data_IF_579794965302
#
_entry.id   IF_579794965302
#
_cell.length_a   1.000
_cell.length_b   1.000
_cell.length_c   1.000
_cell.angle_alpha   90.00
_cell.angle_beta   90.00
_cell.angle_gamma   90.00
#
_symmetry.space_group_name_H-M   'P 1'
#
loop_
_entity.id
_entity.type
_entity.pdbx_description
1 polymer ?
#
# COMPACT_ATOMS: atom_id res chain seq x y z
N UNK A 1 -8.15 -23.17 -9.71
CA UNK A 1 -7.72 -22.64 -8.62
C UNK A 1 -6.91 -23.82 -7.78
N UNK A 2 -5.35 -23.53 -7.46
CA UNK A 2 -4.38 -24.34 -7.23
C UNK A 2 -3.70 -23.82 -6.17
N UNK A 3 -3.65 -24.33 -5.02
CA UNK A 3 -3.61 -23.52 -3.75
C UNK A 3 -2.12 -23.58 -3.80
N UNK A 4 -1.23 -22.36 -4.10
CA UNK A 4 0.04 -22.38 -3.98
C UNK A 4 0.80 -23.05 -2.05
N UNK A 5 1.24 -23.94 -1.71
CA UNK A 5 1.73 -24.46 -0.49
C UNK A 5 2.78 -23.47 -0.11
N UNK A 6 2.58 -23.06 1.20
CA UNK A 6 3.80 -22.41 2.31
C UNK A 6 4.79 -22.56 2.01
N UNK A 7 5.46 -23.61 0.99
CA UNK A 7 6.60 -24.64 1.61
C UNK A 7 7.80 -23.74 0.00
N UNK A 8 7.21 -22.88 -0.71
CA UNK A 8 7.97 -22.70 -1.55
C UNK A 8 9.01 -20.95 -1.92
N UNK A 9 8.66 -20.62 -0.91
CA UNK A 9 8.97 -19.00 -0.76
C UNK A 9 10.24 -18.73 0.02
N UNK A 10 11.43 -19.34 0.43
CA UNK A 10 12.30 -19.67 1.06
C UNK A 10 13.86 -20.47 0.84
N UNK A 11 13.95 -20.17 -0.78
CA UNK A 11 15.22 -20.59 -1.45
C UNK A 11 15.73 -19.29 -2.03
N UNK A 12 15.95 -18.36 -1.95
CA UNK A 12 16.80 -17.70 -2.35
C UNK A 12 17.59 -16.51 -1.30
N UNK A 13 18.33 -17.16 -0.31
CA UNK A 13 19.27 -16.07 0.09
C UNK A 13 20.54 -16.71 0.14
N UNK A 14 21.66 -16.09 -0.66
CA UNK A 14 22.80 -17.02 -1.06
C UNK A 14 24.18 -17.26 -0.13
N UNK A 15 25.08 -18.31 -0.08
CA UNK A 15 25.57 -18.63 0.93
C UNK A 15 26.83 -17.74 0.31
N UNK A 16 27.67 -17.07 1.55
CA UNK A 16 29.29 -16.51 1.03
C UNK A 16 30.07 -17.47 2.41
N UNK A 17 30.66 -18.40 1.90
CA UNK A 17 31.55 -18.49 2.82
C UNK A 17 33.05 -18.31 2.47
N UNK A 18 33.07 -17.60 3.72
CA UNK A 18 34.61 -17.75 3.90
C UNK A 18 35.52 -18.38 4.66
N UNK A 19 35.99 -19.35 4.24
CA UNK A 19 37.09 -20.43 5.14
C UNK A 19 38.02 -19.55 5.65
N UNK A 20 38.91 -19.62 6.95
CA UNK A 20 39.64 -19.32 7.78
C UNK A 20 40.18 -20.92 8.18
N UNK A 21 41.44 -21.20 8.02
CA UNK A 21 42.31 -21.87 8.68
C UNK A 21 42.97 -22.27 9.81
N UNK A 22 42.44 -22.73 10.87
CA UNK A 22 43.33 -23.29 11.79
C UNK A 22 44.83 -23.84 11.96
N UNK A 23 45.62 -23.42 12.34
CA UNK A 23 47.34 -24.28 12.55
C UNK A 23 46.99 -24.57 14.21
N UNK A 24 47.09 -25.64 14.68
CA UNK A 24 47.24 -26.17 16.05
C UNK A 24 48.85 -26.72 16.52
N UNK A 25 49.30 -26.33 17.59
CA UNK A 25 50.58 -27.19 18.27
C UNK A 25 49.83 -26.59 19.90
N UNK A 26 50.01 -27.58 20.58
CA UNK A 26 50.55 -28.37 21.23
C UNK A 26 51.72 -28.13 21.79
N UNK A 27 51.72 -28.60 23.79
CA UNK A 27 52.01 -28.75 24.84
C UNK A 27 51.83 -28.63 26.03
N UNK A 28 52.22 -29.78 26.65
CA UNK A 28 51.44 -29.99 28.06
C UNK A 28 52.09 -29.78 29.46
N UNK A 29 51.32 -29.83 30.96
CA UNK A 29 52.02 -30.59 31.41
C UNK A 29 52.24 -29.69 33.21
N UNK A 30 51.56 -29.59 33.87
CA UNK A 30 51.63 -30.38 35.35
C UNK A 30 51.49 -29.18 36.57
N UNK A 31 50.28 -29.48 37.21
CA UNK A 31 50.75 -29.33 38.90
C UNK A 31 51.06 -28.29 39.25
N UNK A 32 50.52 -27.48 40.35
CA UNK A 32 50.12 -28.10 42.01
C UNK A 32 49.43 -27.14 42.79
N UNK A 33 48.85 -27.68 43.60
CA UNK A 33 47.74 -26.76 44.31
C UNK A 33 47.93 -25.54 45.45
N UNK A 34 47.24 -24.63 45.84
CA UNK A 34 47.04 -24.11 47.22
C UNK A 34 46.12 -23.20 47.32
N UNK A 35 45.27 -23.40 48.35
CA UNK A 35 44.58 -22.72 49.09
C UNK A 35 43.95 -20.45 49.05
N UNK A 36 42.72 -21.11 49.22
CA UNK A 36 41.87 -19.79 49.79
C UNK A 36 42.14 -18.74 49.90
N UNK A 37 41.20 -17.38 49.64
CA UNK A 37 40.65 -16.78 49.98
C UNK A 37 39.08 -16.27 49.10
N UNK A 38 38.25 -15.93 49.59
CA UNK A 38 37.19 -15.80 49.58
C UNK A 38 37.03 -14.24 48.86
N UNK A 39 36.58 -13.63 48.11
CA UNK A 39 36.17 -12.37 48.00
C UNK A 39 34.97 -12.67 47.21
N UNK A 40 33.68 -12.14 47.34
CA UNK A 40 32.75 -12.20 46.74
C UNK A 40 32.33 -10.89 45.98
N UNK A 41 32.93 -11.20 44.62
CA UNK A 41 32.10 -10.68 43.31
C UNK A 41 30.91 -10.59 42.66
N UNK A 42 29.98 -9.71 42.90
CA UNK A 42 28.44 -9.99 42.25
C UNK A 42 28.93 -9.88 40.77
N UNK A 43 28.61 -10.96 40.36
CA UNK A 43 28.29 -11.41 38.95
C UNK A 43 27.11 -10.81 38.52
N UNK A 44 27.07 -9.67 38.00
CA UNK A 44 25.92 -8.64 37.36
C UNK A 44 25.58 -9.69 35.88
N UNK A 45 24.60 -10.41 36.01
CA UNK A 45 24.02 -11.19 35.14
C UNK A 45 23.92 -10.10 33.81
N UNK A 46 24.37 -10.05 32.99
CA UNK A 46 23.36 -9.59 31.78
C UNK A 46 22.61 -10.22 31.33
N UNK A 47 21.21 -10.09 31.63
CA UNK A 47 20.27 -10.88 31.00
C UNK A 47 20.02 -10.47 29.74
N UNK A 48 20.88 -10.96 28.53
CA UNK A 48 20.23 -10.59 27.17
C UNK A 48 18.64 -11.30 27.37
N UNK A 49 17.91 -10.39 27.81
CA UNK A 49 16.43 -10.22 27.35
C UNK A 49 16.46 -10.86 26.13
N UNK A 50 16.12 -12.41 25.43
CA UNK A 50 15.58 -12.72 24.37
C UNK A 50 14.23 -12.56 24.82
N UNK A 51 14.00 -11.70 23.54
CA UNK A 51 12.36 -11.23 23.44
C UNK A 51 11.95 -12.84 22.85
N UNK A 52 11.03 -13.34 23.98
CA UNK A 52 10.39 -14.52 23.65
C UNK A 52 9.55 -13.88 22.45
N UNK A 53 9.40 -14.79 21.49
CA UNK A 53 8.80 -14.86 20.15
C UNK A 53 7.14 -14.79 19.99
N UNK A 54 6.77 -13.05 20.09
CA UNK A 54 5.80 -12.73 20.45
C UNK A 54 4.80 -13.02 19.71
N UNK A 55 4.09 -14.08 20.21
CA UNK A 55 2.69 -14.66 19.65
C UNK A 55 2.02 -14.17 19.68
N UNK A 56 1.20 -13.34 18.54
CA UNK A 56 0.00 -12.41 18.42
C UNK A 56 -1.16 -13.56 18.89
N UNK A 57 -1.99 -12.80 19.71
CA UNK A 57 -3.21 -13.53 20.47
C UNK A 57 -4.47 -13.16 19.59
N UNK A 58 -4.28 -11.61 19.25
CA UNK A 58 -5.67 -11.01 18.73
C UNK A 58 -5.08 -9.45 17.95
N UNK A 59 -5.56 -9.26 16.51
CA UNK A 59 -5.49 -7.90 16.14
C UNK A 59 -6.85 -7.54 15.99
N UNK A 60 -6.81 -5.79 15.95
CA UNK A 60 -7.73 -5.50 15.40
C UNK A 60 -7.27 -4.42 14.12
N UNK A 61 -8.08 -4.09 13.43
CA UNK A 61 -8.40 -3.31 12.34
C UNK A 61 -9.43 -2.05 12.63
N UNK A 62 -8.54 -0.55 12.41
CA UNK A 62 -9.49 0.04 12.62
C UNK A 62 -9.33 0.93 11.58
N UNK A 63 -10.53 1.42 10.71
CA UNK A 63 -10.65 1.83 9.18
C UNK A 63 -10.49 3.69 9.63
N UNK A 64 -9.81 4.61 9.10
CA UNK A 64 -10.32 5.61 9.48
C UNK A 64 -11.31 6.81 8.56
N UNK A 65 -11.70 6.07 7.64
CA UNK A 65 -12.97 6.27 6.63
C UNK A 65 -13.02 5.01 5.59
N UNK A 66 -14.44 4.90 4.91
CA UNK A 66 -15.07 3.79 4.17
C UNK A 66 -15.27 2.44 5.21
N UNK A 67 -15.13 1.38 4.42
CA UNK A 67 -15.79 0.07 4.85
C UNK A 67 -14.62 -0.99 4.40
N UNK A 68 -14.78 -2.05 5.40
CA UNK A 68 -14.02 -3.40 5.03
C UNK A 68 -14.42 -3.87 3.79
N UNK A 69 -15.28 -3.49 3.02
CA UNK A 69 -16.27 -4.36 1.60
C UNK A 69 -15.84 -2.88 0.30
N UNK A 70 -15.21 -2.36 0.54
CA UNK A 70 -14.99 -0.84 -0.56
C UNK A 70 -13.86 -1.53 -1.62
N UNK A 71 -13.93 -2.68 -1.70
CA UNK A 71 -13.23 -3.36 -3.00
C UNK A 71 -11.87 -3.09 -3.20
N UNK A 72 -11.40 -2.49 -2.18
CA UNK A 72 -9.94 -1.35 -2.83
C UNK A 72 -9.28 -1.29 -1.03
N UNK A 73 -8.66 -0.34 -0.61
CA UNK A 73 -7.58 -0.05 0.46
C UNK A 73 -8.15 -0.82 1.64
N UNK A 74 -9.15 -0.91 2.52
CA UNK A 74 -9.67 -0.86 3.59
C UNK A 74 -10.02 -2.10 3.46
N UNK A 75 -10.44 -2.87 2.40
CA UNK A 75 -10.59 -4.55 2.27
C UNK A 75 -9.53 -5.57 2.03
N UNK A 76 -8.48 -4.51 1.22
CA UNK A 76 -7.16 -5.49 1.44
C UNK A 76 -6.82 -5.53 2.21
N UNK A 77 -6.57 -4.73 3.25
CA UNK A 77 -5.95 -4.45 4.90
C UNK A 77 -6.59 -5.83 5.50
N UNK A 78 -8.02 -5.89 5.33
CA UNK A 78 -8.92 -6.50 6.19
C UNK A 78 -8.91 -7.61 5.76
N UNK A 79 -8.55 -7.95 4.42
CA UNK A 79 -8.32 -9.15 3.89
C UNK A 79 -6.44 -10.24 4.44
N UNK A 80 -6.39 -9.15 4.18
CA UNK A 80 -4.81 -9.80 5.35
C UNK A 80 -4.52 -10.02 6.53
N UNK A 81 -5.22 -9.52 7.44
CA UNK A 81 -5.83 -9.78 8.58
C UNK A 81 -6.46 -11.03 9.06
N UNK A 82 -7.39 -10.93 8.21
CA UNK A 82 -8.27 -12.17 7.93
C UNK A 82 -7.81 -13.34 7.85
N UNK A 83 -7.12 -13.65 6.42
CA UNK A 83 -6.30 -14.59 6.61
C UNK A 83 -5.13 -15.05 7.16
N UNK A 84 -4.49 -14.06 7.57
CA UNK A 84 -3.55 -14.38 8.94
C UNK A 84 -4.07 -14.96 10.22
N UNK A 85 -4.91 -13.87 10.88
CA UNK A 85 -5.70 -14.51 12.48
C UNK A 85 -6.43 -15.55 12.26
N UNK A 86 -7.04 -16.01 11.01
CA UNK A 86 -9.17 -16.50 11.17
C UNK A 86 -9.61 -15.83 12.00
N UNK A 87 -10.42 -16.45 12.99
CA UNK A 87 -11.25 -16.01 13.62
C UNK A 87 -10.87 -15.05 14.66
N UNK A 88 -9.72 -14.98 15.13
CA UNK A 88 -8.75 -14.08 16.33
C UNK A 88 -8.18 -12.73 15.98
N UNK A 89 -9.78 -12.48 15.39
CA UNK A 89 -9.47 -10.32 14.61
C UNK A 89 -11.11 -9.70 14.65
N UNK A 90 -10.52 -8.77 14.80
CA UNK A 90 -12.18 -7.57 14.84
C UNK A 90 -11.99 -6.75 13.81
N UNK A 91 -13.06 -5.73 13.66
CA UNK A 91 -12.63 -4.54 13.24
C UNK A 91 -13.53 -3.24 13.41
N UNK A 92 -13.37 -2.52 13.29
CA UNK A 92 -13.76 -1.21 13.37
C UNK A 92 -14.25 0.49 12.54
N UNK A 93 -15.29 0.03 12.08
CA UNK A 93 -15.32 1.73 11.00
C UNK A 93 -15.99 2.74 11.72
N UNK A 94 -15.10 3.75 11.23
CA UNK A 94 -15.80 4.89 12.05
C UNK A 94 -17.07 5.54 11.14
N UNK A 95 -17.87 6.47 11.68
CA UNK A 95 -18.64 7.56 10.94
C UNK A 95 -17.74 8.23 9.87
N UNK A 96 -18.46 8.40 8.73
CA UNK A 96 -17.69 9.46 7.43
C UNK A 96 -17.22 10.93 8.08
N UNK A 97 -18.11 11.29 9.47
CA UNK A 97 -17.28 12.52 9.82
C UNK A 97 -16.77 12.71 11.13
N UNK A 98 -15.90 11.00 11.11
CA UNK A 98 -15.67 10.69 13.11
C UNK A 98 -14.54 11.45 13.12
N UNK A 99 -14.65 12.10 14.19
CA UNK A 99 -13.19 12.93 15.09
C UNK A 99 -12.14 12.25 15.33
N UNK A 100 -10.87 12.41 15.66
CA UNK A 100 -9.77 11.82 16.53
C UNK A 100 -10.40 11.59 17.49
N UNK A 101 -10.88 11.98 18.36
CA UNK A 101 -11.43 11.07 19.75
C UNK A 101 -12.24 9.91 19.26
N UNK A 102 -13.28 10.18 18.32
CA UNK A 102 -13.87 8.95 18.28
C UNK A 102 -12.89 7.78 17.39
N UNK A 103 -11.86 8.21 16.44
CA UNK A 103 -10.71 7.25 16.46
C UNK A 103 -10.16 6.28 17.82
N UNK A 104 -10.30 7.37 18.59
CA UNK A 104 -8.78 6.91 20.18
C UNK A 104 -10.07 6.24 20.65
N UNK A 105 -11.14 6.19 20.58
CA UNK A 105 -12.42 5.18 20.95
C UNK A 105 -11.94 3.89 20.44
N UNK A 106 -12.24 3.98 18.41
CA UNK A 106 -11.67 2.78 18.72
C UNK A 106 -10.69 2.08 19.23
N UNK A 107 -9.48 2.78 19.14
CA UNK A 107 -8.39 2.05 19.50
C UNK A 107 -8.20 1.47 20.60
N UNK A 108 -9.12 2.32 22.03
CA UNK A 108 -9.56 1.88 23.32
C UNK A 108 -10.49 0.34 23.33
N UNK A 109 -11.45 0.70 22.71
CA UNK A 109 -12.43 -0.65 22.67
C UNK A 109 -11.46 -1.89 22.19
N UNK A 110 -10.66 -1.67 21.11
CA UNK A 110 -9.64 -2.79 20.46
C UNK A 110 -8.79 -3.55 21.32
N UNK A 111 -8.14 -2.60 22.18
CA UNK A 111 -7.47 -3.03 23.40
C UNK A 111 -7.69 -3.59 24.48
N UNK A 112 -8.78 -2.86 24.83
CA UNK A 112 -9.93 -3.37 25.89
C UNK A 112 -10.50 -4.69 25.45
N UNK A 113 -10.96 -5.27 24.58
CA UNK A 113 -11.46 -6.53 24.05
C UNK A 113 -10.04 -7.10 23.62
N UNK A 114 -9.03 -7.26 23.83
CA UNK A 114 -7.76 -8.27 23.92
C UNK A 114 -6.63 -7.78 22.77
N UNK A 115 -6.85 -6.84 22.37
CA UNK A 115 -5.99 -6.53 20.72
C UNK A 115 -4.49 -6.47 21.36
N UNK A 116 -3.27 -7.55 20.91
CA UNK A 116 -2.24 -7.25 21.05
C UNK A 116 -1.35 -6.23 19.73
N UNK A 117 -2.27 -6.21 18.84
CA UNK A 117 -2.11 -5.23 17.47
C UNK A 117 -2.81 -5.08 17.00
N UNK A 118 -3.01 -3.48 17.01
CA UNK A 118 -4.10 -2.37 15.90
C UNK A 118 -3.36 -2.51 14.88
N UNK A 119 -3.54 -2.79 13.90
CA UNK A 119 -4.21 -1.93 12.79
C UNK A 119 -4.79 -0.75 12.00
N UNK A 120 -3.90 0.03 12.25
CA UNK A 120 -4.62 1.38 11.78
C UNK A 120 -4.39 2.11 10.39
N UNK A 121 -5.45 1.75 9.35
CA UNK A 121 -5.89 1.87 8.09
C UNK A 121 -6.38 3.19 7.75
N UNK A 122 -5.16 4.16 7.46
CA UNK A 122 -5.14 5.14 6.40
C UNK A 122 -4.54 6.79 7.65
N UNK A 123 -4.38 7.70 6.87
CA UNK A 123 -3.32 8.84 7.70
C UNK A 123 -4.27 9.73 8.75
N UNK A 124 -5.49 9.54 8.64
CA UNK A 124 -5.90 10.07 9.79
C UNK A 124 -5.60 9.50 10.94
N UNK A 125 -5.61 8.64 11.02
CA UNK A 125 -5.25 8.10 12.33
C UNK A 125 -3.92 8.36 13.02
N UNK A 126 -3.01 8.95 12.05
CA UNK A 126 -1.52 10.02 12.77
C UNK A 126 -2.01 10.48 14.01
N UNK A 127 -2.49 11.83 14.25
CA UNK A 127 -3.05 12.27 15.66
C UNK A 127 -3.21 11.33 16.75
N UNK A 128 -4.13 10.01 16.73
CA UNK A 128 -4.71 9.38 17.31
C UNK A 128 -3.34 8.50 17.84
N UNK A 129 -2.51 8.14 16.83
CA UNK A 129 -1.39 7.19 17.10
C UNK A 129 -0.40 7.88 17.95
N UNK A 130 -0.37 9.38 18.47
CA UNK A 130 0.54 9.81 19.21
C UNK A 130 0.43 9.35 20.69
N UNK A 131 -1.12 9.39 20.80
CA UNK A 131 -1.97 9.32 21.70
C UNK A 131 -2.02 7.77 22.45
N UNK A 132 -2.14 6.99 21.22
CA UNK A 132 -2.26 5.50 21.51
C UNK A 132 -0.91 4.68 21.89
N UNK A 133 0.11 4.96 21.35
CA UNK A 133 1.18 4.46 21.63
C UNK A 133 1.97 4.96 22.98
N UNK A 134 1.52 6.57 23.53
CA UNK A 134 1.94 6.21 25.48
C UNK A 134 0.88 5.77 25.88
N UNK A 135 -0.51 5.48 25.41
CA UNK A 135 -1.54 4.78 26.57
C UNK A 135 -1.15 3.58 26.81
N UNK A 136 -0.75 3.32 25.44
CA UNK A 136 -1.18 1.67 25.40
C UNK A 136 0.10 0.41 25.26
N UNK A 137 1.80 0.96 25.84
CA UNK A 137 2.79 0.92 25.50
C UNK A 137 3.59 -0.18 25.01
N UNK A 138 2.25 -1.63 25.30
CA UNK A 138 2.91 -2.93 25.38
C UNK A 138 1.68 -3.60 24.11
N UNK A 139 1.21 -2.78 23.47
CA UNK A 139 0.22 -2.70 22.07
C UNK A 139 1.09 -2.66 21.25
N UNK A 140 0.86 -3.00 19.58
CA UNK A 140 2.06 -2.73 18.81
C UNK A 140 0.98 -2.01 17.56
N UNK A 141 1.67 -0.92 17.07
CA UNK A 141 0.36 -0.43 16.06
C UNK A 141 1.36 -0.31 14.75
N UNK A 142 0.48 -0.95 13.67
CA UNK A 142 0.55 -0.97 12.26
C UNK A 142 -0.04 -0.14 11.76
N UNK A 143 0.51 1.50 11.27
CA UNK A 143 -0.36 1.80 10.95
C UNK A 143 0.16 2.28 8.86
N UNK A 144 -0.88 2.01 8.52
CA UNK A 144 -1.17 2.31 6.72
C UNK A 144 -1.33 3.22 6.10
N UNK A 145 -0.42 4.39 5.27
CA UNK A 145 -0.64 5.01 4.77
C UNK A 145 -0.75 6.59 5.78
N UNK A 146 0.14 6.11 7.07
CA UNK A 146 0.77 7.06 7.71
C UNK A 146 2.38 7.10 8.32
N UNK A 147 2.37 8.96 8.11
CA UNK A 147 3.81 9.24 8.29
C UNK A 147 4.11 9.43 10.28
N UNK A 148 5.82 9.47 10.37
CA UNK A 148 5.63 10.61 11.00
C UNK A 148 4.92 12.05 11.51
N UNK A 149 5.09 12.39 9.94
CA UNK A 149 4.14 14.11 10.14
C UNK A 149 3.07 13.81 10.43
N UNK A 150 2.30 13.43 10.13
CA UNK A 150 0.64 12.81 10.19
C UNK A 150 0.11 12.38 11.99
N UNK A 151 1.62 11.65 12.62
CA UNK A 151 1.65 11.55 13.72
C UNK A 151 1.84 12.82 14.93
N UNK A 152 2.84 13.44 14.18
CA UNK A 152 3.23 14.80 14.89
C UNK A 152 4.15 14.78 15.78
N UNK A 153 5.34 14.10 16.11
CA UNK A 153 5.77 13.83 16.99
C UNK A 153 7.19 13.80 16.78
N UNK A 154 8.01 14.40 17.44
CA UNK A 154 9.38 14.50 16.59
C UNK A 154 10.21 13.00 16.27
N UNK A 155 9.34 11.71 16.85
CA UNK A 155 10.24 10.67 15.54
C UNK A 155 8.87 9.36 15.95
N UNK A 156 8.59 8.64 14.93
CA UNK A 156 7.85 7.44 15.33
C UNK A 156 8.05 6.54 16.59
N UNK A 157 6.61 6.66 17.40
CA UNK A 157 6.74 5.63 18.63
C UNK A 157 7.70 4.39 18.80
N UNK A 158 8.07 3.74 19.53
CA UNK A 158 8.67 2.58 19.57
C UNK A 158 8.10 1.50 19.52
N UNK A 159 6.85 1.46 19.66
CA UNK A 159 5.38 0.73 19.70
C UNK A 159 4.88 0.71 18.20
N UNK A 160 5.10 1.91 17.28
CA UNK A 160 4.75 2.35 16.22
C UNK A 160 5.67 1.32 14.67
N UNK A 161 4.42 0.97 14.13
CA UNK A 161 5.30 0.82 12.74
C UNK A 161 4.65 1.24 11.75
N UNK A 162 5.18 2.06 10.63
CA UNK A 162 4.19 3.18 9.55
C UNK A 162 4.58 2.59 8.23
N UNK A 163 3.56 2.13 7.67
CA UNK A 163 3.81 2.23 6.28
C UNK A 163 3.28 2.53 4.81
N UNK A 164 4.05 3.20 3.89
CA UNK A 164 3.46 4.11 2.80
C UNK A 164 4.21 2.89 1.77
N UNK A 165 3.60 3.82 0.53
CA UNK A 165 4.34 3.04 -0.63
C UNK A 165 4.50 4.63 -1.82
N UNK A 166 5.26 3.88 -2.74
CA UNK A 166 5.17 4.69 -4.16
C UNK A 166 4.39 4.63 -5.21
N UNK A 167 3.37 5.23 -4.65
CA UNK A 167 1.76 5.22 -5.73
C UNK A 167 2.16 5.89 -6.68
N UNK A 168 3.39 6.88 -6.37
CA UNK A 168 3.63 7.87 -8.19
C UNK A 168 4.18 6.66 -9.13
N UNK A 169 4.85 5.92 -8.97
CA UNK A 169 4.72 4.57 -9.49
C UNK A 169 3.89 4.01 -10.56
N UNK A 170 3.05 3.08 -9.36
CA UNK A 170 1.65 2.74 -10.08
C UNK A 170 0.60 3.69 -10.70
N UNK A 171 1.26 5.33 -10.52
CA UNK A 171 0.05 5.78 -11.19
C UNK A 171 0.76 6.02 -12.59
N UNK A 172 2.03 6.43 -12.78
CA UNK A 172 3.10 6.63 -13.74
C UNK A 172 2.60 5.01 -14.75
N UNK A 173 2.91 3.83 -14.06
CA UNK A 173 2.49 2.66 -15.00
C UNK A 173 1.56 2.89 -15.77
N UNK A 174 0.16 2.72 -14.69
CA UNK A 174 -1.06 3.10 -15.43
C UNK A 174 -1.25 4.13 -16.30
N UNK A 175 -1.04 5.39 -16.07
CA UNK A 175 -1.00 6.46 -17.49
C UNK A 175 -0.17 6.06 -18.67
N UNK A 176 1.22 5.44 -18.53
CA UNK A 176 1.60 5.39 -19.42
C UNK A 176 1.46 4.50 -20.52
N UNK A 177 0.66 3.27 -20.02
CA UNK A 177 0.56 2.01 -20.25
C UNK A 177 -0.78 2.79 -21.14
N UNK A 178 -1.77 3.08 -20.42
CA UNK A 178 -3.45 3.81 -21.51
C UNK A 178 -2.63 4.73 -22.07
N UNK A 179 -1.90 5.51 -22.37
CA UNK A 179 -1.87 6.85 -23.74
C UNK A 179 -1.01 6.07 -24.79
N UNK A 180 -0.15 4.95 -24.33
CA UNK A 180 0.52 3.89 -25.33
C UNK A 180 -0.30 3.04 -25.76
N UNK A 181 -1.70 2.54 -25.41
CA UNK A 181 -2.69 1.77 -25.65
C UNK A 181 -3.71 2.79 -26.68
N UNK A 182 -3.60 3.78 -27.19
CA UNK A 182 -3.80 5.14 -27.34
C UNK A 182 -5.05 5.70 -26.78
N UNK A 183 -4.90 5.86 -25.83
CA UNK A 183 -6.25 6.72 -25.42
C UNK A 183 -6.06 8.22 -25.28
N UNK A 184 -6.60 9.01 -25.59
CA UNK A 184 -5.94 10.37 -25.67
C UNK A 184 -6.61 11.19 -25.23
N UNK A 185 -8.12 11.10 -24.35
CA UNK A 185 -8.59 11.91 -23.43
C UNK A 185 -8.66 11.27 -22.42
N UNK A 186 -8.46 10.81 -21.03
CA UNK A 186 -7.85 10.60 -19.72
C UNK A 186 -8.55 11.49 -18.86
N UNK A 187 -8.91 10.91 -17.65
CA UNK A 187 -9.55 11.63 -16.62
C UNK A 187 -9.07 10.88 -15.23
N UNK A 188 -8.75 11.31 -14.67
CA UNK A 188 -8.15 11.52 -13.19
C UNK A 188 -9.34 11.70 -11.94
N UNK A 189 -9.85 10.57 -11.52
CA UNK A 189 -11.40 10.70 -10.34
C UNK A 189 -10.19 10.22 -8.67
N UNK A 190 -10.02 11.31 -8.20
CA UNK A 190 -9.47 11.18 -7.05
C UNK A 190 -10.19 11.24 -5.93
N UNK A 191 -10.46 10.71 -5.29
CA UNK A 191 -11.24 10.65 -3.65
C UNK A 191 -10.65 12.03 -3.04
N UNK A 192 -10.29 11.92 -1.12
CA UNK A 192 -9.78 13.13 -1.38
C UNK A 192 -8.73 13.59 -1.21
N UNK A 193 -7.83 14.93 -1.27
CA UNK A 193 -6.60 15.02 -1.72
C UNK A 193 -5.90 14.76 -0.70
N UNK A 194 -5.00 13.58 -0.43
CA UNK A 194 -4.90 12.72 -0.07
C UNK A 194 -3.64 12.40 0.20
N UNK A 195 -1.99 12.67 0.94
CA UNK A 195 -0.75 11.89 -0.08
C UNK A 195 -0.98 10.89 -1.13
N UNK A 196 -1.65 9.71 -0.79
CA UNK A 196 -1.26 8.92 -1.58
C UNK A 196 -1.85 9.09 -2.78
N UNK A 197 -3.48 9.57 -2.58
CA UNK A 197 -3.97 9.99 -3.61
C UNK A 197 -3.50 10.94 -4.62
N UNK A 198 -2.59 12.20 -3.45
CA UNK A 198 -1.90 13.12 -4.41
C UNK A 198 -0.58 12.09 -5.51
N UNK A 199 0.05 11.55 -4.86
CA UNK A 199 1.09 10.54 -5.46
C UNK A 199 0.95 9.79 -6.60
N UNK A 200 -0.47 9.15 -6.42
CA UNK A 200 -1.36 8.53 -7.49
C UNK A 200 -1.38 9.09 -8.89
N UNK A 201 -2.35 10.53 -9.12
CA UNK A 201 -2.70 11.27 -9.65
C UNK A 201 -1.28 11.75 -10.42
N UNK A 202 0.04 12.25 -9.40
CA UNK A 202 1.06 12.70 -9.52
C UNK A 202 1.56 12.50 -10.83
N UNK A 203 2.05 11.05 -10.29
CA UNK A 203 2.72 9.90 -11.33
C UNK A 203 1.20 9.48 -12.92
N UNK A 204 0.90 9.58 -12.31
CA UNK A 204 -0.27 9.28 -13.43
C UNK A 204 -0.26 10.43 -14.57
N UNK A 205 0.06 11.48 -14.06
CA UNK A 205 0.12 12.69 -15.21
C UNK A 205 0.90 12.32 -15.57
N UNK A 206 2.72 11.82 -15.45
CA UNK A 206 3.82 12.09 -15.60
C UNK A 206 3.76 10.61 -16.69
N UNK A 207 3.40 9.36 -16.33
CA UNK A 207 3.23 8.44 -17.11
C UNK A 207 2.44 8.60 -18.68
N UNK A 208 1.13 9.33 -18.22
CA UNK A 208 0.42 9.94 -19.65
C UNK A 208 1.51 10.94 -20.51
N UNK A 209 2.00 11.97 -19.81
CA UNK A 209 2.82 12.64 -20.95
C UNK A 209 4.49 12.03 -21.54
N UNK A 210 5.14 11.24 -20.53
CA UNK A 210 5.60 10.48 -21.34
C UNK A 210 5.12 9.95 -22.62
N UNK A 211 4.54 8.98 -22.29
CA UNK A 211 4.50 8.17 -23.29
C UNK A 211 3.91 9.41 -24.45
N UNK A 212 3.03 10.35 -24.31
CA UNK A 212 2.96 11.45 -25.16
C UNK A 212 3.78 11.86 -26.04
N UNK A 213 5.00 12.41 -25.93
CA UNK A 213 5.95 12.62 -26.34
C UNK A 213 6.52 11.57 -26.93
N UNK A 214 6.64 10.18 -26.42
CA UNK A 214 7.43 9.56 -27.46
C UNK A 214 6.56 8.96 -28.52
N UNK A 215 5.08 8.86 -28.61
CA UNK A 215 4.12 9.00 -29.55
C UNK A 215 3.72 9.95 -30.53
N UNK A 216 4.80 11.44 -30.09
CA UNK A 216 4.50 12.62 -31.05
C UNK A 216 2.78 13.01 -31.16
N UNK A 217 2.16 12.55 -30.28
CA UNK A 217 0.11 12.42 -29.89
C UNK A 217 0.17 13.14 -28.69
N UNK A 218 -1.11 14.36 -28.82
CA UNK A 218 -1.49 15.20 -28.44
C UNK A 218 -2.63 14.26 -27.35
N UNK A 219 -2.61 14.89 -26.35
CA UNK A 219 -3.08 13.87 -25.08
C UNK A 219 -3.73 14.99 -23.97
N UNK A 220 -5.18 15.06 -23.48
CA UNK A 220 -5.93 15.54 -22.69
C UNK A 220 -6.17 15.29 -21.48
N UNK A 221 -6.32 15.53 -20.16
CA UNK A 221 -6.74 14.72 -18.84
C UNK A 221 -7.41 15.89 -18.23
N UNK A 222 -8.61 15.23 -18.00
CA UNK A 222 -9.75 16.00 -16.84
C UNK A 222 -8.96 15.43 -15.25
N UNK A 223 -8.73 16.10 -14.58
CA UNK A 223 -8.21 15.90 -13.48
C UNK A 223 -9.05 16.60 -11.86
N UNK A 224 -9.82 15.91 -11.12
CA UNK A 224 -10.43 15.89 -9.78
C UNK A 224 -10.77 15.18 -8.73
N UNK A 225 -10.83 16.03 -7.14
CA UNK A 225 -10.77 15.32 -6.27
C UNK A 225 -12.47 14.97 -5.74
N UNK A 226 -13.04 13.57 -5.86
CA UNK A 226 -14.29 13.83 -5.31
C UNK A 226 -14.75 14.19 -4.15
N UNK A 227 -13.27 14.85 -3.26
CA UNK A 227 -13.43 14.92 -1.73
C UNK A 227 -13.84 14.03 -0.74
N UNK A 228 -14.48 13.04 -1.27
CA UNK A 228 -14.74 11.50 -0.44
C UNK A 228 -14.31 10.38 -1.03
N UNK A 229 -14.01 9.04 -0.25
CA UNK A 229 -13.64 7.17 -0.89
C UNK A 229 -15.32 6.98 -1.05
N UNK A 230 -15.92 7.32 -1.97
CA UNK A 230 -17.67 6.53 -2.10
C UNK A 230 -18.32 7.64 -3.18
N UNK A 231 -18.73 6.66 -3.93
CA UNK A 231 -19.15 7.29 -5.41
C UNK A 231 -20.79 7.71 -4.62
N UNK A 232 -21.27 8.79 -5.59
CA UNK A 232 -22.53 9.62 -5.32
C UNK A 232 -22.75 10.02 -6.62
N UNK A 233 -24.50 10.34 -6.35
CA UNK A 233 -25.00 11.08 -7.69
C UNK A 233 -24.52 12.20 -8.29
N UNK A 234 -23.68 13.36 -7.60
CA UNK A 234 -22.73 14.25 -8.42
C UNK A 234 -21.47 13.82 -8.87
N UNK A 235 -20.92 12.71 -8.13
CA UNK A 235 -19.45 12.52 -8.83
C UNK A 235 -19.84 11.78 -10.31
N UNK A 236 -20.97 11.03 -10.11
CA UNK A 236 -21.41 10.24 -11.14
C UNK A 236 -21.96 10.96 -12.54
N UNK A 237 -22.60 11.78 -11.81
CA UNK A 237 -23.17 13.04 -13.28
C UNK A 237 -22.11 13.79 -13.69
N UNK A 238 -20.91 14.15 -13.11
CA UNK A 238 -19.57 14.62 -13.42
C UNK A 238 -18.90 13.47 -13.90
N UNK A 239 -18.28 12.28 -13.96
CA UNK A 239 -18.28 11.25 -14.82
C UNK A 239 -18.72 10.94 -16.16
N UNK A 240 -20.43 11.19 -16.27
CA UNK A 240 -20.92 11.02 -17.54
C UNK A 240 -20.74 12.71 -17.76
N UNK A 241 -20.93 13.26 -17.69
CA UNK A 241 -20.34 14.54 -18.42
C UNK A 241 -19.23 14.52 -19.06
N UNK A 242 -18.07 13.60 -17.91
CA UNK A 242 -16.61 13.42 -18.97
C UNK A 242 -16.57 12.48 -20.11
N UNK A 243 -17.21 11.77 -19.73
CA UNK A 243 -17.28 10.71 -20.96
C UNK A 243 -18.04 11.11 -22.57
N UNK A 244 -19.64 11.75 -22.24
CA UNK A 244 -20.64 12.41 -23.03
C UNK A 244 -19.17 13.50 -23.86
N UNK A 245 -18.07 13.78 -23.36
CA UNK A 245 -17.08 14.94 -23.86
C UNK A 245 -16.30 14.82 -24.56
N UNK A 246 -15.87 12.91 -24.20
CA UNK A 246 -15.24 12.26 -25.32
C UNK A 246 -14.05 11.61 -24.14
N UNK A 247 -13.79 12.28 -22.74
CA UNK A 247 -12.90 10.97 -21.85
C UNK A 247 -13.42 9.44 -22.45
N UNK A 248 -12.48 8.61 -22.73
CA UNK A 248 -12.01 7.40 -23.39
C UNK A 248 -11.85 6.54 -22.32
N UNK A 249 -11.06 6.59 -21.48
CA UNK A 249 -10.49 5.98 -19.80
C UNK A 249 -10.31 6.87 -18.47
N UNK A 250 -11.47 7.12 -17.73
CA UNK A 250 -10.83 7.25 -16.27
C UNK A 250 -10.38 6.46 -15.02
N UNK A 251 -9.26 6.96 -14.66
CA UNK A 251 -8.61 6.27 -13.15
C UNK A 251 -9.15 6.78 -11.89
N UNK A 252 -10.03 6.13 -11.65
CA UNK A 252 -10.50 5.85 -10.29
C UNK A 252 -9.79 5.53 -9.00
N UNK A 253 -9.00 6.75 -8.19
CA UNK A 253 -8.45 6.56 -7.04
C UNK A 253 -8.91 6.74 -5.99
N UNK A 254 -9.40 5.92 -5.16
CA UNK A 254 -9.65 6.23 -3.63
C UNK A 254 -11.30 5.21 -3.48
N UNK A 255 -10.98 4.14 -2.82
CA UNK A 255 -11.88 3.33 -2.33
C UNK A 255 -13.04 2.95 -3.07
N UNK A 256 -14.44 3.23 -2.12
CA UNK A 256 -15.39 3.07 -3.51
C UNK A 256 -15.84 3.74 -4.43
N UNK A 257 -15.12 5.38 -4.92
CA UNK A 257 -15.80 5.94 -5.48
C UNK A 257 -15.27 5.91 -7.04
N UNK A 258 -14.63 4.29 -7.13
CA UNK A 258 -15.07 4.22 -8.94
C UNK A 258 -16.71 3.42 -9.14
N UNK A 259 -17.13 3.18 -8.04
CA UNK A 259 -18.42 3.00 -8.52
C UNK A 259 -19.12 4.06 -9.21
N UNK A 260 -19.22 5.29 -8.76
CA UNK A 260 -19.62 6.44 -10.10
C UNK A 260 -18.86 6.26 -10.88
N UNK A 261 -17.54 6.27 -11.33
CA UNK A 261 -16.70 6.48 -12.65
C UNK A 261 -17.41 4.94 -13.25
N UNK A 262 -17.37 3.88 -12.59
CA UNK A 262 -18.14 2.47 -13.59
C UNK A 262 -19.57 2.75 -13.90
N UNK A 263 -20.50 3.56 -13.20
CA UNK A 263 -22.08 3.55 -13.66
C UNK A 263 -22.07 4.28 -14.64
N UNK A 264 -20.65 5.80 -14.72
CA UNK A 264 -21.04 6.40 -15.76
C UNK A 264 -20.35 6.30 -17.09
N UNK A 265 -19.04 5.31 -16.86
CA UNK A 265 -18.43 4.29 -17.93
C UNK A 265 -19.66 3.54 -18.64
N UNK A 266 -20.12 2.72 -18.12
CA UNK A 266 -21.34 1.56 -18.63
C UNK A 266 -22.33 2.84 -19.11
N UNK A 267 -22.78 3.70 -19.24
CA UNK A 267 -23.95 4.61 -19.73
C UNK A 267 -23.17 5.43 -20.91
N UNK A 268 -21.83 5.63 -21.24
CA UNK A 268 -21.18 6.06 -22.48
C UNK A 268 -20.13 5.02 -23.38
N UNK A 269 -19.93 3.76 -22.90
CA UNK A 269 -18.97 3.01 -23.33
C UNK A 269 -17.50 3.44 -22.73
N UNK A 270 -17.40 4.04 -21.95
CA UNK A 270 -16.03 3.92 -21.44
C UNK A 270 -15.32 3.36 -20.74
N UNK A 271 -13.99 3.47 -20.26
CA UNK A 271 -12.91 2.57 -19.32
C UNK A 271 -12.94 3.04 -18.13
N UNK A 272 -12.48 2.27 -17.55
CA UNK A 272 -12.10 2.90 -16.17
C UNK A 272 -10.62 2.05 -15.78
N UNK A 273 -9.53 2.74 -15.11
CA UNK A 273 -8.46 2.35 -14.28
C UNK A 273 -8.91 1.72 -12.98
N UNK A 274 -8.67 0.82 -12.18
CA UNK A 274 -8.91 0.46 -10.95
C UNK A 274 -7.83 0.99 -10.27
N UNK A 275 -7.67 0.56 -8.74
CA UNK A 275 -6.81 0.94 -7.58
C UNK A 275 -6.53 0.12 -6.53
N UNK A 276 -5.06 0.38 -6.21
CA UNK A 276 -5.16 -0.87 -4.78
C UNK A 276 -5.24 -2.09 -4.92
N UNK A 277 -6.33 -2.88 -5.73
CA UNK A 277 -6.06 -4.18 -6.06
C UNK A 277 -6.63 -4.26 -7.39
N UNK A 278 -6.57 -5.64 -8.11
CA UNK A 278 -6.80 -6.17 -8.84
C UNK A 278 -8.55 -5.85 -9.64
N UNK A 279 -9.23 -4.56 -9.41
CA UNK A 279 -10.66 -4.92 -9.65
C UNK A 279 -11.27 -5.27 -10.77
N UNK A 280 -10.45 -5.73 -12.01
CA UNK A 280 -10.80 -6.36 -12.97
C UNK A 280 -12.21 -7.50 -12.74
N UNK A 281 -12.17 -8.18 -11.29
CA UNK A 281 -13.00 -9.18 -11.04
C UNK A 281 -14.51 -8.25 -10.78
N UNK A 282 -14.59 -7.17 -10.47
CA UNK A 282 -15.96 -6.37 -10.56
C UNK A 282 -16.71 -6.26 -12.02
N UNK A 283 -15.51 -6.41 -12.63
CA UNK A 283 -16.46 -5.85 -13.97
C UNK A 283 -16.29 -7.03 -14.78
N UNK A 284 -15.76 -8.80 -14.76
CA UNK A 284 -15.70 -9.79 -14.87
C UNK A 284 -17.22 -10.28 -14.01
N UNK A 285 -17.61 -9.78 -12.99
CA UNK A 285 -18.79 -10.35 -12.40
C UNK A 285 -19.76 -9.72 -12.84
N UNK A 286 -19.63 -8.19 -12.74
CA UNK A 286 -20.68 -7.68 -13.52
C UNK A 286 -21.00 -8.18 -15.00
N UNK A 287 -20.74 -8.59 -16.05
CA UNK A 287 -20.76 -9.08 -17.06
C UNK A 287 -21.30 -10.29 -16.59
N UNK A 288 -20.90 -11.47 -16.05
CA UNK A 288 -21.35 -12.69 -15.26
C UNK A 288 -22.86 -12.85 -15.08
N UNK A 289 -23.22 -11.91 -14.22
CA UNK A 289 -24.47 -11.49 -13.37
C UNK A 289 -25.51 -11.18 -14.39
N UNK A 290 -25.40 -10.41 -15.63
CA UNK A 290 -25.54 -9.47 -16.65
C UNK A 290 -26.16 -8.09 -16.15
N UNK A 291 -25.67 -7.72 -15.01
CA UNK A 291 -25.62 -6.22 -14.18
C UNK A 291 -24.66 -5.27 -15.36
N UNK A 292 -24.06 -5.28 -15.93
CA UNK A 292 -23.20 -5.37 -16.81
C UNK A 292 -23.17 -5.26 -18.41
N UNK A 293 -22.85 -4.38 -19.45
CA UNK A 293 -22.90 -4.66 -20.89
C UNK A 293 -21.64 -5.27 -21.07
N UNK A 294 -20.54 -4.55 -20.17
CA UNK A 294 -19.14 -5.02 -21.10
C UNK A 294 -18.45 -4.52 -19.74
N UNK A 295 -17.39 -5.57 -19.61
CA UNK A 295 -16.31 -5.04 -18.96
C UNK A 295 -15.52 -3.58 -18.97
N UNK A 296 -15.98 -2.82 -18.19
CA UNK A 296 -15.02 -1.09 -18.10
C UNK A 296 -14.01 -1.12 -18.01
N UNK A 297 -13.43 -2.66 -17.10
CA UNK A 297 -11.82 -2.11 -16.56
C UNK A 297 -11.13 -2.19 -18.00
N UNK A 298 -9.76 -1.63 -17.73
CA UNK A 298 -8.58 -1.50 -18.26
C UNK A 298 -7.17 -2.43 -18.02
N UNK A 299 -7.25 -1.85 -16.69
CA UNK A 299 -6.45 -2.33 -16.27
C UNK A 299 -6.69 -1.63 -13.80
N UNK A 300 -5.90 -2.09 -13.37
CA UNK A 300 -5.69 -1.23 -11.66
C UNK A 300 -4.24 -1.09 -11.34
N UNK A 301 -4.50 0.34 -11.08
CA UNK A 301 -3.14 0.73 -10.64
C UNK A 301 -2.97 0.04 -8.99
N UNK A 302 -1.87 -1.06 -8.64
CA UNK A 302 -1.74 -1.88 -7.75
C UNK A 302 -0.96 -1.56 -6.15
N UNK A 303 -1.21 -1.48 -5.29
CA UNK A 303 -0.35 -1.40 -3.93
C UNK A 303 -0.38 -2.83 -3.01
N UNK A 304 0.43 -3.17 -2.67
CA UNK A 304 0.60 -4.54 -2.19
C UNK A 304 0.31 -4.19 -0.71
N UNK A 305 -0.67 -3.54 -0.01
CA UNK A 305 -1.66 -3.59 1.08
C UNK A 305 -1.67 -5.00 2.14
N UNK A 306 -2.09 -5.74 1.35
CA UNK A 306 -2.25 -6.88 2.13
C UNK A 306 -0.61 -7.77 2.88
N UNK A 307 -0.02 -7.71 1.61
CA UNK A 307 1.62 -8.19 1.41
C UNK A 307 2.44 -7.21 2.69
N UNK A 308 2.21 -6.18 2.45
CA UNK A 308 2.52 -5.25 3.57
C UNK A 308 2.51 -5.41 5.53
N UNK A 309 0.90 -5.26 5.33
CA UNK A 309 0.37 -6.07 6.61
C UNK A 309 0.93 -6.98 7.25
N UNK A 310 0.56 -8.39 6.26
CA UNK A 310 1.06 -9.56 6.71
C UNK A 310 2.42 -9.84 6.99
N UNK A 311 3.53 -9.23 6.43
CA UNK A 311 4.87 -9.47 6.93
C UNK A 311 4.53 -8.70 7.89
N UNK A 312 4.08 -7.56 8.29
CA UNK A 312 4.19 -7.07 9.54
C UNK A 312 4.00 -7.88 10.77
N UNK A 313 2.67 -8.55 10.51
CA UNK A 313 2.33 -9.59 11.68
C UNK A 313 3.03 -10.95 11.48
N UNK A 314 3.69 -11.00 10.50
CA UNK A 314 4.67 -11.87 10.61
C UNK A 314 6.07 -11.72 10.97
N UNK A 315 6.60 -11.16 11.05
CA UNK A 315 7.63 -9.87 11.73
C UNK A 315 7.24 -9.89 13.45
N UNK A 316 6.32 -9.64 14.21
CA UNK A 316 6.27 -9.31 15.58
C UNK A 316 5.79 -11.03 16.08
N UNK A 317 4.85 -12.15 14.79
CA UNK A 317 5.43 -13.63 15.66
C UNK A 317 6.70 -14.14 16.04
N UNK A 318 7.68 -13.54 14.54
CA UNK A 318 9.07 -14.02 14.69
C UNK A 318 9.92 -13.47 15.52
N UNK A 319 9.35 -12.62 16.35
CA UNK A 319 9.94 -11.50 17.41
C UNK A 319 10.60 -11.01 16.79
N UNK A 320 10.67 -10.48 15.50
CA UNK A 320 11.67 -9.90 15.16
C UNK A 320 11.05 -7.75 15.31
N UNK A 321 10.34 -7.56 15.58
CA UNK A 321 9.27 -6.29 15.81
C UNK A 321 10.75 -5.23 15.52
N UNK A 322 11.78 -5.28 16.79
CA UNK A 322 12.50 -4.22 16.25
C UNK A 322 13.40 -3.84 15.63
N UNK A 323 13.08 -4.59 14.42
CA UNK A 323 13.70 -4.68 13.30
C UNK A 323 13.27 -3.22 12.46
N UNK A 324 11.83 -3.12 12.71
CA UNK A 324 10.47 -2.48 11.95
C UNK A 324 9.55 -1.05 12.80
N UNK A 325 9.78 -1.52 14.12
CA UNK A 325 9.86 -0.44 15.39
C UNK A 325 10.52 0.95 15.38
N UNK A 326 9.28 1.80 15.29
CA UNK A 326 9.91 3.24 15.19
C UNK A 326 10.44 3.69 13.65
N UNK A 327 9.76 3.01 12.97
CA UNK A 327 10.30 3.14 11.82
C UNK A 327 9.00 3.34 10.24
N UNK A 328 9.69 4.02 9.05
CA UNK A 328 8.63 4.09 8.14
C UNK A 328 8.93 2.59 6.90
N UNK A 329 8.40 2.10 6.72
CA UNK A 329 8.41 1.24 5.44
C UNK A 329 8.16 2.01 4.75
N UNK A 330 8.62 2.56 3.62
CA UNK A 330 7.96 2.66 2.04
C UNK A 330 8.21 1.87 0.80
N UNK A 331 7.44 1.56 0.25
CA UNK A 331 7.58 0.26 -0.58
C UNK A 331 6.86 0.38 -2.14
N UNK A 332 8.11 0.24 -3.35
CA UNK A 332 7.63 0.60 -4.23
C UNK A 332 8.18 -1.04 -5.24
N UNK A 333 8.62 -0.37 -6.37
CA UNK A 333 9.12 -1.50 -7.35
C UNK A 333 10.78 -1.90 -6.46
N UNK A 334 11.20 -0.66 -6.31
CA UNK A 334 12.72 -1.01 -5.83
C UNK A 334 12.48 -2.28 -4.69
N UNK A 335 11.61 -2.55 -3.02
CA UNK A 335 11.79 -2.83 -2.84
C UNK A 335 11.18 -3.70 -2.83
N UNK A 336 10.60 -4.56 -4.05
CA UNK A 336 9.71 -5.53 -4.11
C UNK A 336 8.60 -5.70 -5.37
N UNK A 337 7.70 -6.28 -5.60
CA UNK A 337 6.54 -5.73 -6.28
C UNK A 337 5.24 -5.08 -5.65
N UNK A 338 5.36 -4.54 -4.65
CA UNK A 338 4.84 -3.74 -4.00
C UNK A 338 3.98 -2.45 -4.77
N UNK A 339 3.98 -1.89 -5.97
CA UNK A 339 3.01 -1.15 -6.55
C UNK A 339 3.18 -2.35 -8.35
N UNK A 340 2.28 -1.54 -8.58
CA UNK A 340 2.58 -1.83 -10.41
C UNK A 340 0.92 -2.45 -10.89
N UNK A 341 0.90 -2.71 -11.77
CA UNK A 341 -0.41 -3.38 -12.78
C UNK A 341 -0.73 -4.99 -12.58
N UNK A 342 -2.10 -5.81 -12.38
CA UNK A 342 -2.19 -7.25 -12.61
C UNK A 342 -1.99 -7.40 -14.18
N UNK A 343 -1.16 -8.55 -14.12
CA UNK A 343 -0.62 -8.98 -15.29
C UNK A 343 -1.03 -10.31 -15.71
N UNK A 344 -2.23 -11.01 -15.29
CA UNK A 344 -3.17 -12.10 -15.95
C UNK A 344 -3.57 -11.90 -17.10
N UNK A 345 -3.98 -12.55 -17.78
CA UNK A 345 -4.56 -12.26 -18.81
C UNK A 345 -5.82 -11.80 -18.84
N UNK A 346 -6.83 -12.46 -17.95
CA UNK A 346 -8.05 -11.72 -17.91
C UNK A 346 -8.04 -10.50 -16.91
N UNK A 347 -7.20 -9.64 -16.68
CA UNK A 347 -6.67 -8.66 -16.45
C UNK A 347 -6.19 -7.32 -16.82
N UNK A 348 -5.14 -8.13 -17.87
CA UNK A 348 -4.55 -7.06 -18.79
C UNK A 348 -5.61 -6.85 -20.10
N UNK A 349 -6.43 -6.04 -20.34
CA UNK A 349 -7.55 -5.48 -20.98
C UNK A 349 -6.80 -4.27 -21.65
N UNK A 350 -5.85 -4.33 -22.20
CA UNK A 350 -5.17 -3.14 -23.01
C UNK A 350 -5.11 -3.75 -24.45
N UNK A 351 -5.12 -3.08 -25.67
CA UNK A 351 -5.17 -3.54 -26.89
C UNK A 351 -4.03 -3.93 -27.85
N UNK A 352 -2.95 -3.11 -27.22
CA UNK A 352 -1.83 -2.69 -28.26
C UNK A 352 -0.24 -2.75 -27.05
N UNK A 353 -0.71 -2.36 -26.03
CA UNK A 353 0.45 -1.76 -24.56
C UNK A 353 0.18 -3.69 -24.12
N UNK A 354 1.26 -4.11 -24.62
CA UNK A 354 1.93 -5.76 -24.11
C UNK A 354 1.97 -5.48 -22.96
N UNK A 355 2.12 -6.94 -21.74
CA UNK A 355 2.90 -7.08 -20.65
C UNK A 355 4.20 -7.16 -20.89
N UNK A 356 4.80 -7.44 -22.31
CA UNK A 356 6.47 -7.62 -22.09
C UNK A 356 6.46 -6.12 -22.01
N UNK A 357 6.09 -5.08 -22.89
CA UNK A 357 6.32 -3.86 -23.12
C UNK A 357 5.77 -3.02 -21.22
N UNK A 358 5.35 -3.51 -20.87
CA UNK A 358 4.88 -3.61 -18.94
C UNK A 358 6.38 -3.62 -18.52
N UNK A 359 6.43 -5.15 -18.38
CA UNK A 359 8.02 -5.36 -17.68
C UNK A 359 9.09 -4.43 -18.10
N UNK A 360 9.09 -4.39 -19.30
CA UNK A 360 10.20 -3.53 -19.65
C UNK A 360 10.37 -1.94 -18.73
N UNK A 361 9.30 -1.65 -18.91
CA UNK A 361 9.26 0.17 -17.98
C UNK A 361 9.27 -0.41 -16.76
N UNK A 362 8.84 -1.69 -16.25
CA UNK A 362 8.71 -1.91 -14.25
C UNK A 362 9.97 -2.00 -14.39
N UNK A 363 10.69 -2.53 -15.15
CA UNK A 363 12.39 -3.38 -14.55
C UNK A 363 13.45 -1.94 -14.80
N UNK A 364 13.08 -0.68 -15.60
CA UNK A 364 13.56 0.46 -15.53
C UNK A 364 13.37 1.53 -13.95
N UNK A 365 11.99 1.18 -13.41
CA UNK A 365 12.01 2.28 -12.51
C UNK A 365 12.32 1.11 -11.66
N UNK A 366 12.13 -0.04 -11.40
CA UNK A 366 13.20 -0.71 -9.90
C UNK A 366 14.21 -0.63 -9.52
N UNK A 367 14.99 -0.46 -11.35
CA UNK A 367 16.52 -0.17 -11.77
C UNK A 367 17.16 1.25 -10.75
N UNK A 368 15.90 2.27 -11.19
CA UNK A 368 16.50 3.61 -10.92
C UNK A 368 17.27 4.31 -12.37
N UNK A 369 16.98 3.64 -12.97
CA UNK A 369 17.06 4.07 -14.67
C UNK A 369 15.75 4.92 -15.22
N UNK A 370 14.68 4.73 -14.81
CA UNK A 370 13.66 6.04 -14.57
C UNK A 370 13.12 5.98 -13.45
N UNK A 371 13.15 7.48 -12.67
CA UNK A 371 13.03 8.35 -11.86
C UNK A 371 11.31 8.75 -11.94
N UNK A 372 10.46 7.88 -10.93
CA UNK A 372 9.51 9.15 -11.32
C UNK A 372 9.29 9.74 -9.95
N UNK A 373 9.16 10.76 -10.26
CA UNK A 373 8.97 12.41 -9.24
C UNK A 373 7.80 12.33 -9.01
N UNK A 374 7.75 12.46 -7.19
CA UNK A 374 6.53 12.15 -6.52
C UNK A 374 6.48 13.83 -5.63
N UNK A 375 5.14 13.68 -5.55
CA UNK A 375 4.49 15.04 -4.75
C UNK A 375 3.58 14.36 -4.04
N UNK A 376 3.34 14.99 -2.28
CA UNK A 376 2.48 14.73 -1.73
C UNK A 376 1.22 16.11 -1.34
N UNK A 377 2.15 17.04 -2.50
CA UNK A 377 1.07 18.40 -1.83
C UNK A 377 0.22 18.56 -3.38
N UNK A 378 -0.91 19.11 -2.94
CA UNK A 378 -1.75 19.17 -3.98
C UNK A 378 -1.67 20.74 -4.54
N UNK A 379 -1.01 21.10 -3.77
CA UNK A 379 -0.47 22.39 -5.13
C UNK A 379 0.68 22.15 -5.68
N UNK A 380 1.31 21.41 -5.56
CA UNK A 380 2.51 20.67 -6.56
C UNK A 380 1.77 20.16 -7.99
N UNK A 381 2.07 20.65 -8.76
CA UNK A 381 1.57 20.11 -10.16
C UNK A 381 2.58 19.25 -11.08
N UNK A 382 2.78 18.26 -11.88
CA UNK A 382 3.62 17.42 -12.40
C UNK A 382 3.95 18.52 -13.76
N UNK A 383 5.00 18.83 -14.51
CA UNK A 383 5.54 19.20 -15.54
C UNK A 383 5.41 18.45 -16.33
N UNK A 384 4.50 19.09 -17.28
CA UNK A 384 4.34 18.28 -18.52
C UNK A 384 4.80 19.34 -20.00
N UNK A 385 4.77 18.21 -20.84
CA UNK A 385 5.62 18.51 -22.18
C UNK A 385 4.06 19.65 -23.22
N UNK A 386 4.69 20.08 -24.05
CA UNK A 386 3.57 20.57 -24.83
C UNK A 386 2.65 19.60 -25.36
N UNK A 387 2.56 18.68 -25.64
CA UNK A 387 2.03 17.25 -25.46
C UNK A 387 0.77 16.74 -24.84
N UNK A 388 0.82 17.51 -23.56
CA UNK A 388 -0.26 17.09 -22.62
C UNK A 388 -0.83 18.34 -22.00
N UNK A 389 -2.03 18.42 -21.74
CA UNK A 389 -2.99 18.93 -21.50
C UNK A 389 -3.78 18.64 -20.13
N UNK A 390 -3.28 19.56 -19.08
CA UNK A 390 -3.94 18.81 -17.71
C UNK A 390 -4.95 20.06 -17.59
N UNK A 391 -6.24 19.22 -17.16
CA UNK A 391 -7.45 20.38 -16.85
C UNK A 391 -7.99 19.87 -15.42
N UNK A 392 -7.07 20.54 -14.44
CA UNK A 392 -7.82 20.52 -13.26
C UNK A 392 -8.61 21.40 -12.57
N UNK A 393 -9.84 20.32 -12.30
CA UNK A 393 -11.23 20.84 -12.00
C UNK A 393 -11.74 21.25 -10.63
N UNK A 394 -12.07 22.22 -10.31
CA UNK A 394 -12.11 22.46 -8.64
C UNK A 394 -13.69 21.74 -8.66
#
# INVERSE_FOLDING_TARGET
MQMISRRNFMAVAGAAAVASILTACGGSSSSTASSAASSSVAASSEAASSEAAGKIVKVALCCDTGTIDDESFNQACWTAVTGYMGDNCQHYIPEADASDEDRETFIRQAVNEGADVVVCVGYLYGASLAWAAEQYPDVKFIAVDVTQFDIGTDAIPDNCYCITFKEEQAGYLAGYAAAKDGYTKLGFLGGMAVPAVIRYGYGYVQGIDAAAQELGTKVEVNYFYGGQFYGDANITSRMEGWYANGTEVVFACGGGIYTSAIEAALKNNGKVIGVDVDQNYLGVKGVADGTYAYNPFVTSAMKGLSEAVESSLSTIEEGSWSEIAATNGNFGLEEGNYVGLPTAEDSWNFKTFTVEDYEALKAKIASGELVVDNSCEDSVKPTVSEFTTVNYIQ
#
